data_IF_999985685952
#
_entry.id   IF_999985685952
#
_cell.length_a   1.000
_cell.length_b   1.000
_cell.length_c   1.000
_cell.angle_alpha   90.00
_cell.angle_beta   90.00
_cell.angle_gamma   90.00
#
_symmetry.space_group_name_H-M   'P 1'
#
loop_
_entity.id
_entity.type
_entity.pdbx_description
1 polymer ?
#
# COMPACT_ATOMS: atom_id res chain seq x y z
N UNK A 1 -8.81 -1.93 -3.81
CA UNK A 1 -8.09 -2.04 -5.43
C UNK A 1 -9.09 -1.66 -6.73
N UNK A 2 -8.52 -1.30 -7.23
CA UNK A 2 -8.88 -1.08 -8.99
C UNK A 2 -9.06 -2.49 -9.40
N UNK A 3 -10.29 -3.02 -9.60
CA UNK A 3 -11.09 -4.48 -10.11
C UNK A 3 -10.08 -4.73 -11.71
N UNK A 4 -10.38 -3.68 -12.33
CA UNK A 4 -9.56 -3.38 -13.80
C UNK A 4 -8.29 -3.78 -13.81
N UNK A 5 -7.73 -3.93 -13.06
CA UNK A 5 -6.11 -4.16 -12.83
C UNK A 5 -5.81 -5.52 -12.27
N UNK A 6 -6.12 -6.39 -11.77
CA UNK A 6 -5.84 -7.44 -11.26
C UNK A 6 -5.51 -8.63 -12.29
N UNK A 7 -6.44 -8.42 -13.55
CA UNK A 7 -5.70 -9.36 -14.72
C UNK A 7 -4.04 -8.72 -14.95
N UNK A 8 -3.67 -7.43 -14.55
CA UNK A 8 -2.13 -7.21 -15.18
C UNK A 8 -0.96 -7.82 -14.29
N UNK A 9 -1.83 -8.69 -13.32
CA UNK A 9 -0.87 -9.11 -12.13
C UNK A 9 -0.76 -10.88 -11.99
N UNK A 10 -1.41 -11.37 -12.85
CA UNK A 10 -1.53 -12.33 -12.98
C UNK A 10 -0.55 -12.78 -14.01
N UNK A 11 0.33 -13.87 -13.22
CA UNK A 11 1.65 -14.55 -14.39
C UNK A 11 0.13 -15.18 -15.99
N UNK A 12 1.37 -14.62 -16.89
CA UNK A 12 0.62 -14.91 -18.74
C UNK A 12 0.95 -16.33 -18.86
N UNK A 13 1.37 -17.10 -17.87
CA UNK A 13 1.57 -18.93 -18.20
C UNK A 13 0.76 -19.25 -17.55
N UNK A 14 -0.20 -18.41 -16.61
CA UNK A 14 -1.56 -19.32 -15.89
C UNK A 14 -2.70 -19.15 -17.30
N UNK A 15 -2.57 -18.86 -18.21
CA UNK A 15 -3.90 -18.44 -19.38
C UNK A 15 -4.87 -17.91 -18.66
N UNK A 16 -5.64 -17.90 -19.46
CA UNK A 16 -7.25 -17.53 -19.29
C UNK A 16 -8.50 -18.31 -18.26
N UNK A 17 -7.88 -19.25 -17.68
CA UNK A 17 -8.48 -20.74 -17.33
C UNK A 17 -8.74 -20.16 -16.29
N UNK A 18 -8.68 -18.87 -15.20
CA UNK A 18 -9.07 -19.01 -13.77
C UNK A 18 -10.31 -18.25 -13.76
N UNK A 19 -10.66 -18.38 -12.05
CA UNK A 19 -11.91 -18.09 -11.74
C UNK A 19 -11.73 -16.63 -11.51
N UNK A 20 -12.30 -15.35 -11.96
CA UNK A 20 -12.12 -14.19 -11.39
C UNK A 20 -12.02 -14.11 -9.84
N UNK A 21 -13.30 -14.96 -9.21
CA UNK A 21 -13.43 -14.51 -7.64
C UNK A 21 -12.46 -15.17 -7.01
N UNK A 22 -11.72 -16.31 -7.27
CA UNK A 22 -11.09 -17.09 -6.68
C UNK A 22 -9.15 -16.12 -6.75
N UNK A 23 -9.01 -15.51 -8.09
CA UNK A 23 -8.01 -14.62 -8.03
C UNK A 23 -8.47 -13.56 -7.00
N UNK A 24 -9.35 -12.81 -6.96
CA UNK A 24 -9.53 -12.18 -5.76
C UNK A 24 -9.18 -12.34 -4.75
N UNK A 25 -9.55 -13.59 -3.86
CA UNK A 25 -9.30 -14.08 -2.97
C UNK A 25 -7.59 -14.43 -2.25
N UNK A 26 -7.29 -15.06 -3.52
CA UNK A 26 -6.06 -15.38 -3.30
C UNK A 26 -5.23 -14.30 -3.40
N UNK A 27 -5.73 -13.19 -3.98
CA UNK A 27 -4.58 -11.88 -3.90
C UNK A 27 -4.92 -11.00 -2.56
N UNK A 28 -6.33 -11.45 -1.77
CA UNK A 28 -7.15 -10.79 -0.92
C UNK A 28 -5.63 -11.37 0.49
N UNK A 29 -5.57 -12.69 0.60
CA UNK A 29 -5.05 -13.79 0.94
C UNK A 29 -3.37 -13.20 1.03
N UNK A 30 -2.82 -13.12 -0.05
CA UNK A 30 -1.84 -12.75 -0.17
C UNK A 30 -0.98 -11.15 0.54
N UNK A 31 -2.19 -10.62 0.20
CA UNK A 31 -1.98 -8.75 0.88
C UNK A 31 -2.11 -8.23 1.73
N UNK A 32 -2.40 -9.59 2.96
CA UNK A 32 -2.91 -9.65 4.09
C UNK A 32 -1.54 -10.75 4.58
N UNK A 33 -1.03 -11.73 4.42
CA UNK A 33 -0.11 -12.18 4.24
C UNK A 33 1.87 -11.32 4.40
N UNK A 34 1.53 -10.33 3.05
CA UNK A 34 2.55 -9.36 3.20
C UNK A 34 2.25 -8.06 3.94
N UNK A 35 1.60 -7.77 4.78
CA UNK A 35 1.39 -6.71 6.01
C UNK A 35 2.84 -6.38 6.30
N UNK A 36 2.84 -4.70 6.22
CA UNK A 36 4.02 -4.32 7.17
C UNK A 36 4.33 -4.65 8.43
N UNK A 37 3.01 -4.64 8.85
CA UNK A 37 3.45 -5.22 10.28
C UNK A 37 3.60 -6.41 10.63
N UNK A 38 4.42 -7.09 10.80
CA UNK A 38 4.50 -8.76 11.33
C UNK A 38 3.47 -9.18 11.97
N UNK A 39 2.99 -8.26 13.25
CA UNK A 39 1.80 -8.82 14.44
C UNK A 39 0.15 -8.51 13.44
N UNK A 40 0.35 -7.95 12.39
CA UNK A 40 -1.13 -7.89 11.66
C UNK A 40 -0.95 -9.15 10.54
N UNK A 41 0.18 -9.84 10.43
CA UNK A 41 -0.07 -10.59 9.03
C UNK A 41 -0.79 -12.24 10.09
N UNK A 42 -1.32 -13.30 9.20
CA UNK A 42 -2.48 -13.81 9.45
C UNK A 42 -1.77 -15.36 10.16
N UNK A 43 -1.59 -16.40 10.73
CA UNK A 43 -1.40 -17.22 10.74
C UNK A 43 -1.06 -18.33 10.07
N UNK A 44 0.17 -19.06 9.90
CA UNK A 44 -0.09 -20.18 8.80
C UNK A 44 -1.43 -20.89 8.67
N UNK A 45 -1.99 -21.50 9.69
CA UNK A 45 -3.11 -22.42 9.70
C UNK A 45 -4.30 -21.32 9.15
N UNK A 46 -4.33 -20.34 9.51
CA UNK A 46 -5.57 -19.27 9.35
C UNK A 46 -5.09 -19.07 7.73
N UNK A 47 -3.85 -18.92 7.05
CA UNK A 47 -3.74 -18.77 5.58
C UNK A 47 -4.02 -19.90 4.96
N UNK A 48 -3.95 -21.07 5.52
CA UNK A 48 -4.28 -22.46 4.82
C UNK A 48 -5.71 -22.35 4.89
N UNK A 49 -6.32 -22.42 6.06
CA UNK A 49 -8.10 -22.53 5.83
C UNK A 49 -8.95 -21.38 4.97
N UNK A 50 -7.88 -20.27 4.84
CA UNK A 50 -8.67 -19.30 3.90
C UNK A 50 -8.25 -20.27 2.41
N UNK A 51 -7.21 -20.80 2.48
CA UNK A 51 -7.32 -21.02 0.83
C UNK A 51 -7.66 -22.43 0.50
N UNK A 52 -8.39 -23.54 1.46
CA UNK A 52 -8.87 -24.28 1.75
C UNK A 52 -10.64 -24.41 1.31
N UNK A 53 -10.77 -23.27 2.26
CA UNK A 53 -12.57 -22.98 2.58
C UNK A 53 -12.61 -21.69 1.25
N UNK A 54 -11.90 -21.55 0.10
CA UNK A 54 -11.25 -20.27 -0.38
C UNK A 54 -12.00 -18.90 0.48
N UNK A 55 -11.94 -18.32 1.39
CA UNK A 55 -12.87 -16.99 2.38
C UNK A 55 -11.98 -16.54 3.00
N UNK A 56 -11.97 -15.28 2.75
CA UNK A 56 -11.13 -14.20 3.84
C UNK A 56 -11.98 -13.65 4.80
N UNK A 57 -12.14 -13.49 6.30
CA UNK A 57 -12.99 -13.24 7.12
C UNK A 57 -12.88 -11.20 6.73
N UNK A 58 -14.29 -10.77 6.52
CA UNK A 58 -14.64 -9.66 6.29
C UNK A 58 -13.33 -8.40 6.92
N UNK A 59 -14.13 -8.93 8.36
CA UNK A 59 -13.56 -7.92 9.86
C UNK A 59 -11.57 -7.88 8.99
N UNK A 60 -11.10 -8.82 8.67
CA UNK A 60 -10.17 -8.66 8.65
C UNK A 60 -9.27 -7.94 7.66
N UNK A 61 -10.33 -8.30 6.39
CA UNK A 61 -10.14 -7.25 5.36
C UNK A 61 -10.66 -5.84 5.37
N UNK A 62 -11.64 -5.59 5.95
CA UNK A 62 -11.85 -4.39 5.89
C UNK A 62 -11.16 -3.68 6.89
N UNK A 63 -10.78 -4.09 7.52
CA UNK A 63 -9.61 -3.41 8.60
C UNK A 63 -7.92 -2.96 7.82
N UNK A 64 -7.95 -4.14 7.11
CA UNK A 64 -6.66 -4.08 6.22
C UNK A 64 -6.86 -2.92 4.87
N UNK A 65 -8.56 -2.66 4.50
CA UNK A 65 -8.44 -1.91 3.66
C UNK A 65 -8.42 0.12 4.14
N UNK A 66 -8.79 -0.30 5.52
CA UNK A 66 -8.93 1.08 6.08
C UNK A 66 -7.27 1.62 5.98
N UNK A 67 -6.67 0.48 6.67
CA UNK A 67 -5.22 0.43 6.71
C UNK A 67 -4.57 1.08 5.82
N UNK A 68 -4.77 0.42 4.77
CA UNK A 68 -4.28 0.63 3.37
C UNK A 68 -4.64 2.39 2.37
N UNK A 69 -6.01 2.51 2.72
CA UNK A 69 -5.97 3.88 2.82
C UNK A 69 -5.43 5.29 3.42
N UNK A 70 -5.49 4.18 5.35
CA UNK A 70 -4.17 5.81 5.55
C UNK A 70 -3.07 5.79 5.40
N UNK A 71 -2.45 4.38 5.31
CA UNK A 71 -1.02 5.16 4.79
C UNK A 71 -0.81 5.38 3.16
N UNK A 72 -1.76 5.01 2.50
CA UNK A 72 -1.75 6.26 1.13
C UNK A 72 -1.67 7.69 1.39
N UNK A 73 -2.66 8.16 2.09
CA UNK A 73 -2.72 9.40 2.81
C UNK A 73 -1.52 9.95 2.59
N UNK A 74 -1.19 9.42 3.99
CA UNK A 74 -0.14 9.53 4.93
C UNK A 74 1.32 9.86 3.94
N UNK A 75 1.40 8.96 2.53
CA UNK A 75 2.57 8.87 1.65
C UNK A 75 2.20 9.99 1.31
N UNK A 76 1.31 10.29 0.56
CA UNK A 76 0.68 11.68 -0.02
C UNK A 76 1.07 13.10 0.79
N UNK A 77 0.52 12.77 2.23
CA UNK A 77 0.93 14.35 2.91
C UNK A 77 2.27 14.55 2.99
N UNK A 78 3.21 12.90 3.53
CA UNK A 78 4.78 13.18 3.42
C UNK A 78 5.02 13.77 2.07
N UNK A 79 4.93 13.24 0.87
CA UNK A 79 5.38 14.09 -0.54
C UNK A 79 5.17 15.47 -0.43
N UNK A 80 4.05 15.68 0.20
CA UNK A 80 3.75 17.48 -0.05
C UNK A 80 3.75 17.89 0.92
N UNK A 81 4.12 17.16 1.64
CA UNK A 81 5.17 18.49 2.89
C UNK A 81 6.60 18.33 2.35
N UNK A 82 7.27 17.19 2.16
CA UNK A 82 8.61 17.13 1.74
C UNK A 82 8.74 18.54 0.30
N UNK A 83 8.20 18.58 -0.61
CA UNK A 83 7.34 19.50 -1.79
C UNK A 83 7.39 20.82 -1.17
N UNK A 84 7.07 21.20 -0.04
CA UNK A 84 6.68 22.35 0.78
C UNK A 84 7.76 22.83 1.68
N UNK A 85 8.90 21.90 2.39
CA UNK A 85 9.81 22.02 3.01
C UNK A 85 10.87 22.51 2.10
N UNK A 86 11.10 21.66 0.91
CA UNK A 86 12.02 22.11 -0.02
C UNK A 86 11.68 23.55 -0.29
N UNK A 87 10.47 24.03 -0.67
CA UNK A 87 9.94 25.51 -0.80
C UNK A 87 10.77 26.50 -0.09
N UNK A 88 10.69 25.93 1.35
CA UNK A 88 10.98 26.87 2.51
C UNK A 88 12.16 26.50 2.59
N UNK A 89 12.78 25.74 2.49
CA UNK A 89 14.58 25.93 2.40
C UNK A 89 15.27 26.67 1.15
N UNK A 90 14.66 26.34 0.37
CA UNK A 90 14.60 27.63 -0.96
C UNK A 90 14.67 29.22 -1.06
N UNK A 91 13.32 29.37 0.31
CA UNK A 91 13.40 30.76 0.99
C UNK A 91 14.54 30.97 1.88
N UNK A 92 15.19 30.01 2.86
CA UNK A 92 15.99 30.26 3.57
C UNK A 92 17.46 30.34 2.70
N UNK A 93 18.00 29.92 1.59
CA UNK A 93 18.79 30.46 1.20
C UNK A 93 18.97 31.79 0.42
N UNK A 94 17.69 32.22 0.39
CA UNK A 94 17.97 33.76 -0.19
C UNK A 94 18.46 34.54 0.91
N UNK A 95 17.77 34.40 2.49
CA UNK A 95 18.18 35.17 3.48
C UNK A 95 19.70 35.28 4.24
N UNK A 96 19.97 33.82 3.70
CA UNK A 96 21.69 33.56 3.88
C UNK A 96 22.30 34.34 3.34
N UNK A 97 22.00 34.36 2.21
CA UNK A 97 22.87 35.85 1.46
C UNK A 97 22.87 36.92 1.43
N UNK A 98 21.97 37.56 1.90
CA UNK A 98 21.86 38.95 2.62
C UNK A 98 22.73 39.14 3.44
N UNK A 99 23.02 37.70 4.52
CA UNK A 99 23.85 38.12 5.19
C UNK A 99 25.20 38.41 5.47
N UNK A 100 25.48 37.55 4.07
CA UNK A 100 27.27 37.80 3.69
C UNK A 100 28.04 38.82 3.01
N UNK A 101 26.66 40.19 2.91
CA UNK A 101 27.70 41.62 3.13
C UNK A 101 28.15 42.10 4.27
N UNK A 102 29.27 41.98 4.15
CA UNK A 102 29.78 42.42 5.82
C UNK A 102 30.31 44.14 4.94
N UNK A 103 29.70 45.21 5.70
CA UNK A 103 30.76 46.29 5.28
C UNK A 103 31.69 47.23 4.71
#
# INVERSE_FOLDING_TARGET
>A
MQEGRLEEIVDRNIGCGYDFQELVKIIQVALLCTNIDPCQRPAMSEVVHMLEEKIVPEDQWEEWQRAELTRRQQYENKQHHKLFTFSEESLNIYEAVELSGGR
#
